data_IF_862658738843
#
_entry.id   IF_862658738843
#
_cell.length_a   1.000
_cell.length_b   1.000
_cell.length_c   1.000
_cell.angle_alpha   90.00
_cell.angle_beta   90.00
_cell.angle_gamma   90.00
#
_symmetry.space_group_name_H-M   'P 1'
#
loop_
_entity.id
_entity.type
_entity.pdbx_description
1 polymer ?
#
# COMPACT_ATOMS: atom_id res chain seq x y z
N UNK A 1 6.41 -15.93 19.24
CA UNK A 1 5.94 -15.18 18.06
C UNK A 1 5.47 -15.68 17.15
N UNK A 2 5.02 -17.25 17.08
CA UNK A 2 4.99 -18.43 16.31
C UNK A 2 4.05 -18.61 15.29
N UNK A 3 2.81 -18.26 15.92
CA UNK A 3 1.08 -18.76 15.57
C UNK A 3 0.67 -17.59 14.57
N UNK A 4 1.17 -16.57 14.27
CA UNK A 4 0.39 -15.88 13.15
C UNK A 4 -0.13 -16.78 12.21
N UNK A 5 -1.47 -17.03 12.17
CA UNK A 5 -2.03 -17.43 11.55
C UNK A 5 -1.49 -17.37 9.53
N UNK A 6 -1.14 -17.60 8.50
CA UNK A 6 -0.85 -17.55 7.38
C UNK A 6 -1.49 -16.55 6.34
N UNK A 7 -3.03 -15.77 6.93
CA UNK A 7 -3.59 -14.90 6.31
C UNK A 7 -3.40 -13.81 6.97
N UNK A 8 -3.17 -13.55 8.51
CA UNK A 8 -2.50 -12.52 9.03
C UNK A 8 -1.27 -12.30 8.73
N UNK A 9 -0.81 -13.44 8.52
CA UNK A 9 1.01 -12.78 7.22
C UNK A 9 0.53 -12.31 6.65
N UNK A 10 -0.31 -12.71 5.79
CA UNK A 10 -0.30 -12.72 4.20
C UNK A 10 -0.95 -10.79 4.38
N UNK A 11 -1.98 -10.56 4.79
CA UNK A 11 -2.41 -9.00 5.62
C UNK A 11 -1.61 -8.18 5.80
N UNK A 12 -0.29 -8.34 6.76
CA UNK A 12 0.66 -7.61 7.18
C UNK A 12 1.32 -7.17 6.41
N UNK A 13 2.20 -8.23 5.58
CA UNK A 13 3.24 -8.22 4.37
C UNK A 13 2.25 -6.98 3.05
N UNK A 14 1.14 -7.77 2.88
CA UNK A 14 -0.27 -6.56 2.16
C UNK A 14 -0.09 -5.59 2.03
N UNK A 15 0.01 -5.10 4.02
CA UNK A 15 -0.27 -3.88 4.50
C UNK A 15 1.25 -2.97 4.09
N UNK A 16 2.03 -3.21 4.69
CA UNK A 16 3.36 -3.24 4.68
C UNK A 16 3.71 -3.08 2.84
N UNK A 17 3.70 -3.81 1.78
CA UNK A 17 3.60 -3.17 0.59
C UNK A 17 2.71 -2.61 -0.01
N UNK A 18 1.82 -2.15 0.35
CA UNK A 18 0.38 -1.24 0.25
C UNK A 18 1.49 0.11 0.48
N UNK A 19 1.65 0.21 1.88
CA UNK A 19 2.05 1.77 2.65
C UNK A 19 3.25 1.83 2.14
N UNK A 20 4.42 1.67 2.27
CA UNK A 20 6.06 1.38 1.29
C UNK A 20 5.21 1.76 0.00
N UNK A 21 4.61 0.79 -0.58
CA UNK A 21 4.43 1.73 -2.33
C UNK A 21 4.01 3.14 -2.47
N UNK A 22 3.14 3.57 -1.35
CA UNK A 22 2.48 4.56 -1.64
C UNK A 22 3.00 5.81 -0.90
N UNK A 23 3.98 5.61 0.44
CA UNK A 23 4.75 6.56 0.66
C UNK A 23 6.21 6.81 -0.64
N UNK A 24 6.40 5.93 -1.18
CA UNK A 24 7.83 5.81 -2.36
C UNK A 24 7.22 7.04 -3.36
N UNK A 25 5.66 6.44 -3.42
CA UNK A 25 5.23 7.24 -4.64
C UNK A 25 5.00 8.49 -4.41
N UNK A 26 4.58 8.98 -3.33
CA UNK A 26 3.75 10.17 -2.65
C UNK A 26 4.91 11.09 -1.88
N UNK A 27 5.45 10.67 -1.27
CA UNK A 27 6.40 11.03 -0.04
C UNK A 27 7.44 12.39 -0.92
N UNK A 28 7.24 13.42 -0.61
CA UNK A 28 8.21 14.25 -1.21
C UNK A 28 9.74 13.74 -0.45
N UNK A 29 9.82 12.93 0.23
CA UNK A 29 11.14 12.49 0.87
C UNK A 29 11.56 11.68 -0.18
N UNK A 30 11.19 10.77 -0.98
CA UNK A 30 11.00 10.24 -2.11
C UNK A 30 11.20 11.10 -3.24
N UNK A 31 11.03 11.76 -3.87
CA UNK A 31 11.00 12.60 -4.66
C UNK A 31 12.38 12.65 -5.49
N UNK A 32 13.71 13.32 -4.50
CA UNK A 32 15.08 13.03 -4.81
C UNK A 32 15.59 11.83 -5.72
N UNK A 33 15.22 10.94 -5.15
CA UNK A 33 15.21 9.41 -5.28
C UNK A 33 14.88 8.81 -7.01
N UNK A 34 13.26 9.26 -6.90
CA UNK A 34 12.75 9.61 -8.64
C UNK A 34 12.80 10.08 -9.15
N UNK A 35 13.82 10.94 -9.33
CA UNK A 35 14.22 12.27 -9.83
C UNK A 35 15.60 11.43 -10.23
N UNK A 36 16.91 10.88 -8.91
CA UNK A 36 18.02 10.14 -9.26
C UNK A 36 17.94 8.46 -10.18
N UNK A 37 16.56 8.52 -10.30
CA UNK A 37 16.67 7.23 -10.94
C UNK A 37 15.97 7.31 -12.24
N UNK A 38 16.04 8.99 -12.77
CA UNK A 38 15.81 9.36 -13.97
C UNK A 38 14.27 9.66 -14.34
N UNK A 39 13.55 10.16 -13.55
CA UNK A 39 12.45 10.76 -13.52
C UNK A 39 11.30 9.81 -14.42
N UNK A 40 10.42 10.54 -14.70
CA UNK A 40 9.20 9.35 -15.67
C UNK A 40 9.79 9.48 -17.11
N UNK A 41 10.44 9.88 -17.53
CA UNK A 41 11.20 9.58 -18.90
C UNK A 41 12.33 8.22 -18.98
N UNK A 42 12.36 7.72 -17.52
CA UNK A 42 13.23 6.30 -17.23
C UNK A 42 12.14 5.37 -17.32
N UNK A 43 12.30 3.67 -17.77
CA UNK A 43 11.80 2.78 -17.56
C UNK A 43 11.63 2.77 -15.40
N UNK A 44 13.28 2.97 -15.18
CA UNK A 44 13.30 2.81 -13.30
C UNK A 44 12.44 3.79 -12.72
N UNK A 45 12.30 5.16 -12.83
CA UNK A 45 11.83 6.66 -12.09
C UNK A 45 10.29 6.30 -12.84
N UNK A 46 9.62 5.91 -13.59
CA UNK A 46 8.07 5.06 -13.94
C UNK A 46 7.78 4.16 -12.92
N UNK A 47 8.56 3.00 -12.86
CA UNK A 47 8.24 1.88 -11.46
C UNK A 47 8.29 2.58 -10.37
N UNK A 48 8.71 3.71 -9.83
CA UNK A 48 9.15 4.04 -8.50
C UNK A 48 7.54 5.27 -8.86
N UNK A 49 7.43 5.92 -9.66
CA UNK A 49 6.48 6.69 -9.38
C UNK A 49 4.83 6.49 -9.54
N UNK A 50 4.29 5.05 -9.88
CA UNK A 50 3.12 4.54 -10.31
C UNK A 50 3.31 3.83 -8.97
N UNK A 51 2.29 4.18 -7.72
CA UNK A 51 1.96 3.07 -6.78
C UNK A 51 1.99 1.45 -7.04
N UNK A 52 1.11 1.54 -8.14
CA UNK A 52 1.02 0.09 -8.67
C UNK A 52 1.96 -0.89 -9.29
N UNK A 53 3.15 0.09 -10.31
CA UNK A 53 4.40 -0.59 -9.96
C UNK A 53 5.29 -0.72 -8.81
N UNK A 54 4.91 0.13 -8.10
CA UNK A 54 6.25 0.11 -7.30
C UNK A 54 5.48 -1.52 -6.25
N UNK A 55 4.50 -1.43 -6.22
CA UNK A 55 3.60 -2.80 -5.48
C UNK A 55 4.24 -3.95 -6.11
N UNK A 56 4.54 -4.47 -7.23
CA UNK A 56 4.57 -5.25 -7.84
C UNK A 56 5.88 -5.66 -7.62
N UNK A 57 6.72 -4.38 -7.26
CA UNK A 57 8.33 -5.13 -7.27
C UNK A 57 8.91 -5.71 -6.10
N UNK A 58 7.71 -4.61 -4.30
CA UNK A 58 7.92 -4.71 -3.54
C UNK A 58 7.44 -6.53 -3.38
N UNK A 59 6.22 -6.78 -4.15
CA UNK A 59 6.16 -8.06 -3.61
C UNK A 59 6.95 -9.12 -4.12
N UNK A 60 7.43 -8.87 -5.38
CA UNK A 60 8.98 -9.56 -6.00
C UNK A 60 9.69 -10.19 -4.97
N UNK A 61 9.77 -8.75 -3.80
CA UNK A 61 11.14 -8.87 -3.15
C UNK A 61 10.72 -9.16 -1.64
N UNK A 62 9.33 -8.67 -1.44
CA UNK A 62 8.83 -9.18 0.11
C UNK A 62 8.37 -10.37 0.10
N UNK A 63 7.90 -11.10 -1.21
CA UNK A 63 7.61 -12.79 -0.84
C UNK A 63 8.28 -13.19 -0.71
N UNK A 64 9.53 -12.96 -1.18
CA UNK A 64 10.44 -14.45 -0.77
C UNK A 64 11.58 -14.07 0.03
N UNK A 65 11.53 -13.13 0.68
CA UNK A 65 12.40 -12.40 2.04
C UNK A 65 11.27 -12.65 3.09
N UNK A 66 10.06 -12.76 3.33
CA UNK A 66 8.68 -13.44 4.16
C UNK A 66 8.70 -14.71 4.21
N UNK A 67 9.42 -15.68 3.41
CA UNK A 67 8.87 -17.05 2.73
C UNK A 67 7.41 -17.40 2.11
N UNK A 68 6.27 -16.07 2.14
CA UNK A 68 4.90 -16.75 1.82
C UNK A 68 4.90 -17.09 0.70
N UNK A 69 5.43 -18.08 0.89
CA UNK A 69 4.31 -19.10 -0.61
C UNK A 69 2.87 -19.69 -0.21
N UNK A 70 2.13 -18.92 -0.65
CA UNK A 70 0.85 -19.73 -0.36
C UNK A 70 0.38 -20.12 -1.34
N UNK A 71 0.84 -20.43 -2.79
CA UNK A 71 0.51 -20.93 -3.81
C UNK A 71 1.60 -21.96 -4.77
N UNK A 72 1.55 -23.63 -3.82
CA UNK A 72 2.37 -24.50 -4.27
C UNK A 72 1.79 -25.40 -5.72
N UNK A 73 2.92 -25.04 -6.65
CA UNK A 73 2.08 -25.57 -7.75
C UNK A 73 2.59 -27.29 -8.00
N UNK A 74 1.60 -28.32 -7.98
CA UNK A 74 1.51 -29.62 -8.03
C UNK A 74 2.61 -30.45 -8.74
N UNK A 75 3.06 -29.95 -10.06
CA UNK A 75 3.66 -30.56 -11.02
C UNK A 75 4.89 -29.92 -10.75
N UNK A 76 5.72 -30.79 -9.70
CA UNK A 76 7.29 -30.55 -9.69
C UNK A 76 8.61 -30.46 -10.83
N UNK A 77 8.12 -29.70 -11.80
CA UNK A 77 9.41 -29.47 -12.77
C UNK A 77 10.21 -28.79 -12.09
N UNK A 78 10.89 -28.87 -10.90
CA UNK A 78 12.52 -28.52 -10.48
C UNK A 78 12.23 -26.97 -10.66
N UNK A 79 12.51 -26.15 -11.54
CA UNK A 79 13.12 -24.28 -11.10
C UNK A 79 11.83 -24.23 -11.64
N UNK A 80 11.22 -24.49 -13.00
CA UNK A 80 9.94 -24.09 -13.02
C UNK A 80 8.95 -23.67 -12.45
N UNK A 81 8.44 -24.81 -11.69
CA UNK A 81 7.52 -24.89 -10.92
C UNK A 81 7.77 -23.82 -9.26
N UNK A 82 9.36 -23.60 -8.87
CA UNK A 82 9.85 -22.70 -7.83
C UNK A 82 9.43 -21.07 -8.57
N UNK A 83 9.87 -20.61 -9.80
CA UNK A 83 9.54 -19.75 -10.18
C UNK A 83 7.91 -19.32 -10.66
N UNK A 84 7.21 -20.31 -11.42
CA UNK A 84 5.81 -20.18 -10.90
C UNK A 84 5.08 -19.99 -9.43
N UNK A 85 5.82 -20.92 -8.42
CA UNK A 85 4.68 -20.35 -6.60
C UNK A 85 5.21 -19.34 -6.85
N UNK A 86 6.51 -18.57 -6.70
CA UNK A 86 6.93 -17.41 -6.45
C UNK A 86 6.16 -15.86 -7.40
N UNK A 87 6.08 -16.46 -8.71
CA UNK A 87 5.41 -15.21 -9.38
C UNK A 87 3.80 -15.29 -9.21
N UNK A 88 2.81 -16.54 -8.81
CA UNK A 88 1.84 -16.60 -8.65
C UNK A 88 1.50 -15.91 -7.16
N UNK A 89 2.60 -16.37 -6.25
CA UNK A 89 2.21 -15.71 -5.34
C UNK A 89 2.85 -14.33 -4.73
N UNK A 90 3.43 -13.69 -5.39
CA UNK A 90 3.81 -12.44 -5.75
C UNK A 90 2.33 -11.52 -6.19
N UNK A 91 2.17 -12.38 -7.27
CA UNK A 91 1.09 -11.89 -7.42
C UNK A 91 -0.30 -11.43 -6.95
N UNK A 92 -0.53 -12.21 -5.98
CA UNK A 92 -1.44 -12.71 -5.13
C UNK A 92 -1.39 -11.34 -3.87
N UNK A 93 -0.32 -11.61 -3.24
CA UNK A 93 0.27 -10.13 -2.52
C UNK A 93 -0.29 -8.88 -3.15
N UNK A 94 0.37 -9.11 -4.42
CA UNK A 94 0.24 -7.42 -4.77
C UNK A 94 -1.39 -7.36 -5.00
N UNK A 95 -2.49 -8.09 -5.43
CA UNK A 95 -3.63 -8.26 -5.67
C UNK A 95 -4.58 -7.75 -4.24
N UNK A 96 -3.61 -8.64 -3.17
CA UNK A 96 -4.57 -8.24 -1.78
C UNK A 96 -3.54 -6.41 -1.16
N UNK A 97 -2.69 -6.61 -1.58
CA UNK A 97 -2.25 -5.03 -0.99
C UNK A 97 -3.01 -3.85 -1.72
N UNK A 98 -3.48 -4.44 -3.40
CA UNK A 98 -4.25 -3.32 -4.12
C UNK A 98 -5.53 -3.07 -3.55
N UNK A 99 -6.43 -4.05 -3.21
CA UNK A 99 -7.59 -4.67 -2.31
C UNK A 99 -7.65 -3.40 -1.13
N UNK A 100 -6.53 -3.79 -0.18
CA UNK A 100 -6.19 -3.17 1.16
C UNK A 100 -6.18 -1.47 0.88
N UNK A 101 -5.42 -0.79 -0.49
CA UNK A 101 -5.36 0.26 -0.64
C UNK A 101 -6.67 1.01 -1.04
N UNK A 102 -7.50 0.19 -2.08
CA UNK A 102 -8.98 0.22 -1.51
C UNK A 102 -9.87 0.48 -0.67
N UNK A 103 -9.56 0.18 0.50
CA UNK A 103 -9.96 -0.05 1.20
C UNK A 103 -9.64 0.88 2.35
N UNK A 104 -8.93 1.49 2.63
CA UNK A 104 -7.71 2.14 3.34
C UNK A 104 -8.59 3.58 2.34
N UNK A 105 -8.48 3.93 1.16
CA UNK A 105 -9.09 4.96 0.87
C UNK A 105 -10.37 4.76 1.08
N UNK A 106 -11.18 4.41 1.01
CA UNK A 106 -12.39 4.52 1.72
C UNK A 106 -12.76 4.68 3.41
N UNK A 107 -11.80 4.60 4.24
CA UNK A 107 -11.74 4.96 5.31
C UNK A 107 -11.17 6.31 5.48
N UNK A 108 -9.99 6.65 4.88
CA UNK A 108 -9.49 7.85 4.79
C UNK A 108 -10.45 9.21 4.06
N UNK A 109 -11.34 8.08 3.47
CA UNK A 109 -12.18 9.57 2.90
C UNK A 109 -13.85 9.22 4.06
N UNK A 110 -13.84 8.44 4.88
CA UNK A 110 -14.95 8.22 5.89
C UNK A 110 -14.29 9.21 7.01
N UNK A 111 -13.08 8.98 7.37
CA UNK A 111 -12.50 10.27 8.27
C UNK A 111 -12.75 11.57 8.34
N UNK A 112 -12.16 11.97 6.89
CA UNK A 112 -12.51 13.26 6.60
C UNK A 112 -13.38 13.87 6.53
N UNK A 113 -14.63 13.38 5.89
CA UNK A 113 -15.75 13.31 6.50
C UNK A 113 -16.43 13.73 8.02
N UNK A 114 -15.88 12.89 8.17
CA UNK A 114 -15.88 13.25 10.18
C UNK A 114 -15.41 14.63 10.66
N UNK A 115 -14.01 14.77 9.89
CA UNK A 115 -13.09 15.54 10.12
C UNK A 115 -13.93 16.85 10.17
N UNK A 116 -15.00 17.32 8.38
CA UNK A 116 -15.29 18.20 8.17
C UNK A 116 -16.48 18.34 8.81
N UNK A 117 -17.46 17.69 9.44
CA UNK A 117 -18.49 17.75 10.08
C UNK A 117 -18.16 18.61 11.33
N UNK A 118 -17.04 17.76 12.14
CA UNK A 118 -16.43 18.37 13.42
C UNK A 118 -16.16 19.86 13.06
N UNK A 119 -15.62 19.83 12.29
CA UNK A 119 -15.10 21.46 11.53
C UNK A 119 -16.24 22.46 11.73
N UNK A 120 -17.55 21.73 11.05
CA UNK A 120 -18.33 22.73 10.57
C UNK A 120 -19.11 23.00 12.03
N UNK A 121 -19.74 21.82 12.80
CA UNK A 121 -20.12 22.09 13.91
C UNK A 121 -19.80 22.71 15.05
N UNK A 122 -18.01 22.66 14.89
CA UNK A 122 -17.19 23.98 16.12
C UNK A 122 -17.86 25.11 15.42
N UNK A 123 -17.59 25.58 14.23
CA UNK A 123 -17.93 26.78 13.97
C UNK A 123 -19.03 27.60 13.65
N UNK A 124 -19.79 26.63 13.91
CA UNK A 124 -21.15 27.15 14.33
C UNK A 124 -21.73 27.48 15.57
N UNK A 125 -20.91 26.46 16.72
CA UNK A 125 -21.12 26.66 18.35
C UNK A 125 -20.16 27.95 18.50
N UNK A 126 -19.19 28.29 17.84
CA UNK A 126 -18.38 29.08 17.69
C UNK A 126 -19.00 30.66 17.64
N UNK A 127 -19.77 30.99 16.57
CA UNK A 127 -20.50 31.41 16.26
C UNK A 127 -21.81 31.88 17.00
N UNK A 128 -22.46 30.84 17.34
CA UNK A 128 -23.32 31.01 18.80
C UNK A 128 -23.05 31.72 19.72
N UNK A 129 -21.87 31.37 20.72
CA UNK A 129 -20.72 31.82 21.35
C UNK A 129 -20.37 32.91 21.39
N UNK A 130 -20.51 33.68 20.23
CA UNK A 130 -19.70 35.03 20.18
C UNK A 130 -21.04 36.21 20.69
N UNK A 131 -20.51 36.58 21.51
CA UNK A 131 -21.69 37.64 22.67
C UNK A 131 -21.51 38.66 21.34
N UNK A 132 -22.63 39.44 21.26
CA UNK A 132 -22.63 40.84 20.20
C UNK A 132 -21.89 41.67 20.94
N UNK A 133 -20.93 41.64 20.61
CA UNK A 133 -20.35 42.81 20.78
C UNK A 133 -20.85 44.30 20.34
N UNK A 134 -22.02 44.56 20.12
CA UNK A 134 -22.59 46.07 20.18
C UNK A 134 -22.07 46.68 21.65
#
# INVERSE_FOLDING_TARGET
MSDLHPLVRLLLVSAVVMGLSHTIAREKLFDPLRRACGGMSTWRGYLLSCPYCASHWLAFVLVPLTGLYLIRVVPRWGVVSSLLDWLLSSILVTVVAAFLRVGFYFVDEGQRLTREKKKATQAEVEDQDRPALQ
#
